data_IF_006057253814
#
_entry.id   IF_006057253814
#
_cell.length_a   1.000
_cell.length_b   1.000
_cell.length_c   1.000
_cell.angle_alpha   90.00
_cell.angle_beta   90.00
_cell.angle_gamma   90.00
#
_symmetry.space_group_name_H-M   'P 1'
#
loop_
_entity.id
_entity.type
_entity.pdbx_description
1 polymer ?
#
# COMPACT_ATOMS: atom_id res chain seq x y z
N UNK A 1 10.84 -25.35 53.65
CA UNK A 1 10.20 -25.34 52.49
C UNK A 1 10.95 -24.21 51.58
N UNK A 2 11.31 -24.55 50.69
CA UNK A 2 12.85 -24.16 49.76
C UNK A 2 11.59 -23.44 48.88
N UNK A 3 11.69 -22.32 48.19
CA UNK A 3 10.80 -21.53 47.27
C UNK A 3 12.02 -21.68 45.83
N UNK A 4 11.60 -22.86 44.57
CA UNK A 4 11.55 -22.64 43.71
C UNK A 4 11.76 -21.82 42.71
N UNK A 5 12.78 -21.02 41.86
CA UNK A 5 12.44 -19.86 41.36
C UNK A 5 12.42 -20.21 40.00
N UNK A 6 11.97 -19.86 38.74
CA UNK A 6 12.21 -20.04 38.13
C UNK A 6 11.14 -20.90 37.09
N UNK A 7 10.08 -20.68 36.86
CA UNK A 7 8.70 -21.35 35.92
C UNK A 7 8.62 -20.09 34.68
N UNK A 8 8.70 -19.93 33.73
CA UNK A 8 8.67 -18.70 32.90
C UNK A 8 7.10 -19.36 32.35
N UNK A 9 6.40 -18.06 32.80
CA UNK A 9 4.71 -18.07 32.39
C UNK A 9 4.82 -18.42 31.05
N UNK A 10 3.85 -19.59 30.87
CA UNK A 10 3.63 -19.94 29.79
C UNK A 10 2.56 -19.22 29.07
N UNK A 11 1.99 -18.79 27.87
CA UNK A 11 1.69 -18.44 27.17
C UNK A 11 0.62 -17.14 26.60
N UNK A 12 1.31 -16.09 27.64
CA UNK A 12 0.10 -14.31 27.35
C UNK A 12 0.91 -13.68 25.92
N UNK A 13 2.26 -14.03 25.94
CA UNK A 13 2.84 -12.92 24.59
C UNK A 13 2.34 -13.23 22.70
N UNK A 14 2.22 -14.84 22.77
CA UNK A 14 1.35 -15.26 21.72
C UNK A 14 0.49 -14.98 21.31
N UNK A 15 -0.60 -15.48 22.53
CA UNK A 15 -2.33 -14.75 22.43
C UNK A 15 -2.37 -13.58 22.23
N UNK A 16 -1.59 -12.15 22.46
CA UNK A 16 -2.10 -11.15 22.22
C UNK A 16 -1.44 -10.10 21.35
N UNK A 17 -0.41 -11.15 20.78
CA UNK A 17 0.26 -10.72 19.25
C UNK A 17 -0.52 -11.17 17.86
N UNK A 18 -1.36 -12.19 18.00
CA UNK A 18 -2.24 -12.63 17.41
C UNK A 18 -3.92 -11.68 17.46
N UNK A 19 -3.93 -11.13 18.28
CA UNK A 19 -4.91 -10.34 18.63
C UNK A 19 -4.77 -9.26 18.40
N UNK A 20 -3.82 -8.94 17.84
CA UNK A 20 -3.14 -7.10 17.64
C UNK A 20 -3.46 -7.72 16.08
N UNK A 21 -2.65 -8.90 15.38
CA UNK A 21 -2.68 -9.17 14.05
C UNK A 21 -4.47 -8.99 13.64
N UNK A 22 -4.95 -9.43 14.07
CA UNK A 22 -7.03 -9.35 13.93
C UNK A 22 -7.36 -8.49 14.01
N UNK A 23 -7.31 -7.02 14.91
CA UNK A 23 -7.33 -5.87 15.23
C UNK A 23 -7.38 -5.34 14.09
N UNK A 24 -5.45 -4.93 13.45
CA UNK A 24 -5.22 -4.58 12.66
C UNK A 24 -5.56 -4.87 11.20
N UNK A 25 -5.40 -6.01 10.99
CA UNK A 25 -6.74 -6.50 10.05
C UNK A 25 -7.85 -5.68 9.54
N UNK A 26 -9.08 -5.82 10.77
CA UNK A 26 -9.81 -5.07 10.94
C UNK A 26 -9.86 -3.54 9.97
N UNK A 27 -8.98 -2.99 10.76
CA UNK A 27 -8.48 -1.88 10.52
C UNK A 27 -8.58 -1.84 8.79
N UNK A 28 -7.56 -2.15 8.71
CA UNK A 28 -7.04 -2.46 7.38
C UNK A 28 -7.64 -2.94 5.92
N UNK A 29 -9.04 -3.52 6.29
CA UNK A 29 -10.31 -4.26 5.36
C UNK A 29 -10.72 -2.72 5.46
N UNK A 30 -10.95 -2.08 6.57
CA UNK A 30 -12.01 -1.24 6.41
C UNK A 30 -11.08 -0.20 5.70
N UNK A 31 -9.92 0.35 6.18
CA UNK A 31 -9.23 1.28 4.95
C UNK A 31 -9.26 1.01 3.68
N UNK A 32 -8.76 -0.16 3.25
CA UNK A 32 -9.30 -0.62 1.85
C UNK A 32 -10.67 -0.53 1.21
N UNK A 33 -11.37 -1.48 2.41
CA UNK A 33 -12.56 -1.31 1.54
C UNK A 33 -13.38 -0.07 1.04
N UNK A 34 -12.92 1.15 1.74
CA UNK A 34 -13.70 2.59 1.76
C UNK A 34 -12.43 3.62 1.13
N UNK A 35 -11.16 2.84 0.24
CA UNK A 35 -10.46 3.61 -0.02
C UNK A 35 -10.35 4.64 0.56
N UNK A 36 -10.31 4.63 1.79
CA UNK A 36 -9.62 6.07 2.85
C UNK A 36 -8.75 6.91 2.11
N UNK A 37 -7.83 7.99 2.36
CA UNK A 37 -6.42 8.38 2.53
C UNK A 37 -5.59 8.24 3.72
N UNK A 38 -4.17 8.70 3.51
CA UNK A 38 -3.47 8.61 4.53
C UNK A 38 -4.13 10.14 5.31
N UNK A 39 -4.76 10.99 5.39
CA UNK A 39 -4.77 12.33 5.52
C UNK A 39 -5.93 11.94 6.62
N UNK A 40 -6.93 10.90 5.73
CA UNK A 40 -8.29 10.31 6.14
C UNK A 40 -8.21 9.65 7.32
N UNK A 41 -6.89 8.51 7.01
CA UNK A 41 -6.66 8.01 8.46
C UNK A 41 -6.15 8.41 9.69
N UNK A 42 -5.46 9.47 9.22
CA UNK A 42 -5.17 10.46 10.52
C UNK A 42 -5.99 11.24 11.15
N UNK A 43 -7.14 11.95 10.15
CA UNK A 43 -7.86 12.46 10.61
C UNK A 43 -9.05 11.73 12.09
N UNK A 44 -9.57 10.21 11.29
CA UNK A 44 -9.85 9.54 11.88
C UNK A 44 -9.06 8.86 13.22
N UNK A 45 -7.93 8.92 13.29
CA UNK A 45 -6.70 8.35 14.82
C UNK A 45 -7.02 9.54 15.39
N UNK A 46 -6.63 10.93 14.97
CA UNK A 46 -7.16 12.22 15.91
C UNK A 46 -8.39 12.51 16.59
N UNK A 47 -9.46 11.72 15.56
CA UNK A 47 -10.99 11.60 16.55
C UNK A 47 -11.04 10.72 17.50
N UNK A 48 -10.32 9.55 17.04
CA UNK A 48 -10.55 8.44 18.37
C UNK A 48 -9.76 8.79 19.47
N UNK A 49 -8.53 9.64 19.39
CA UNK A 49 -7.87 10.69 20.82
C UNK A 49 -8.71 11.44 21.33
N UNK A 50 -10.20 12.04 20.76
CA UNK A 50 -10.62 12.93 21.37
C UNK A 50 -10.01 14.36 20.88
N UNK A 51 -10.10 14.51 19.33
CA UNK A 51 -9.66 15.78 18.83
C UNK A 51 -11.19 16.00 18.63
N UNK A 52 -11.43 17.36 18.47
CA UNK A 52 -12.95 17.95 17.87
C UNK A 52 -13.03 17.77 16.38
N UNK A 53 -14.45 17.56 16.50
CA UNK A 53 -14.18 17.88 14.71
C UNK A 53 -14.52 18.92 13.75
N UNK A 54 -14.95 20.15 14.80
CA UNK A 54 -14.34 21.27 14.56
C UNK A 54 -13.31 21.83 14.08
N UNK A 55 -12.15 21.11 14.30
CA UNK A 55 -10.73 21.49 14.42
C UNK A 55 -10.76 21.23 12.62
N UNK A 56 -9.81 22.34 12.76
CA UNK A 56 -9.49 22.91 10.82
C UNK A 56 -8.85 21.46 10.37
N UNK A 57 -7.89 21.28 10.94
CA UNK A 57 -6.98 19.81 9.86
C UNK A 57 -7.93 18.58 10.55
N UNK A 58 -9.00 18.70 10.66
CA UNK A 58 -10.01 17.63 10.66
C UNK A 58 -11.43 17.57 9.70
N UNK A 59 -12.01 18.70 10.16
CA UNK A 59 -13.73 19.08 9.38
C UNK A 59 -13.19 18.51 8.17
N UNK A 60 -12.53 19.53 7.24
CA UNK A 60 -12.16 19.36 5.61
C UNK A 60 -11.85 17.79 5.36
N UNK A 61 -11.71 16.74 6.34
CA UNK A 61 -11.44 15.15 5.84
C UNK A 61 -12.58 14.26 6.32
N UNK A 62 -13.72 15.10 6.93
CA UNK A 62 -14.88 14.00 8.07
C UNK A 62 -15.52 13.56 6.65
N UNK A 63 -15.41 11.96 6.62
CA UNK A 63 -17.12 11.99 5.79
C UNK A 63 -17.48 10.66 7.32
N UNK A 64 -18.37 9.93 6.23
CA UNK A 64 -19.74 9.10 7.08
C UNK A 64 -18.41 7.78 7.30
N UNK A 65 -17.76 7.55 6.37
CA UNK A 65 -16.09 6.29 6.87
C UNK A 65 -15.41 6.90 7.50
N UNK A 66 -14.80 7.77 7.33
CA UNK A 66 -13.98 8.56 8.76
C UNK A 66 -14.35 8.54 10.25
N UNK A 67 -15.53 8.80 10.37
CA UNK A 67 -16.35 8.55 12.14
C UNK A 67 -16.39 7.26 12.25
N UNK A 68 -16.72 6.11 11.23
CA UNK A 68 -17.08 5.09 11.47
C UNK A 68 -15.35 4.50 11.58
N UNK A 69 -14.54 5.36 11.26
CA UNK A 69 -13.36 3.87 11.05
C UNK A 69 -12.59 4.94 12.32
N UNK A 70 -12.96 6.16 13.14
CA UNK A 70 -12.68 6.71 14.24
C UNK A 70 -13.01 6.06 15.28
N UNK A 71 -14.67 4.99 15.55
CA UNK A 71 -15.25 4.43 16.14
C UNK A 71 -14.38 2.77 16.36
N UNK A 72 -13.79 2.43 15.39
CA UNK A 72 -13.27 0.85 14.76
C UNK A 72 -12.08 1.11 15.92
N UNK A 73 -11.22 2.17 15.05
CA UNK A 73 -10.27 3.00 16.36
C UNK A 73 -9.77 2.98 18.06
N UNK A 74 -11.07 3.37 17.86
CA UNK A 74 -10.94 4.00 19.65
C UNK A 74 -11.42 2.61 20.46
N UNK A 75 -12.28 1.64 19.98
CA UNK A 75 -12.43 0.78 20.00
C UNK A 75 -11.47 -0.96 20.28
N UNK A 76 -10.63 -0.66 19.70
CA UNK A 76 -9.61 -1.87 19.04
C UNK A 76 -8.49 -1.12 20.55
N UNK A 77 -8.39 0.39 20.30
CA UNK A 77 -7.43 0.94 21.37
C UNK A 77 -7.56 0.92 22.79
N UNK A 78 -9.10 1.18 23.30
CA UNK A 78 -9.61 0.56 24.47
C UNK A 78 -9.30 -0.91 24.77
N UNK A 79 -9.66 -1.97 23.74
CA UNK A 79 -9.23 -3.53 24.00
C UNK A 79 -7.63 -3.64 23.85
N UNK A 80 -6.85 -2.72 24.06
CA UNK A 80 -5.45 -2.92 23.88
C UNK A 80 -4.20 -2.70 23.16
N UNK A 81 -4.73 -2.48 21.59
CA UNK A 81 -4.14 -2.29 20.45
C UNK A 81 -3.07 -1.09 20.93
N UNK A 82 -2.23 -1.23 20.61
CA UNK A 82 -0.86 0.22 21.20
C UNK A 82 -1.46 1.06 19.94
N UNK A 83 -1.58 2.79 20.07
CA UNK A 83 -1.68 3.49 19.63
C UNK A 83 -0.61 3.54 18.08
N UNK A 84 0.84 3.45 18.23
CA UNK A 84 1.81 3.26 17.61
C UNK A 84 1.67 2.57 16.37
N UNK A 85 0.75 1.33 16.89
CA UNK A 85 0.58 0.31 15.18
C UNK A 85 -0.40 1.40 14.62
N UNK A 86 -1.21 1.85 14.88
CA UNK A 86 -2.09 3.37 14.00
C UNK A 86 -1.39 4.17 13.68
N UNK A 87 -0.51 4.07 14.08
CA UNK A 87 0.78 5.94 13.25
C UNK A 87 1.17 4.78 12.47
N UNK A 88 1.95 3.46 12.28
CA UNK A 88 2.40 2.66 11.32
C UNK A 88 1.90 2.51 10.39
N UNK A 89 0.32 2.66 10.28
CA UNK A 89 -0.37 2.04 9.21
C UNK A 89 -0.36 3.53 8.56
N UNK A 90 -0.41 4.78 9.35
CA UNK A 90 -0.76 6.22 8.30
C UNK A 90 0.30 6.11 8.02
N UNK A 91 1.78 6.27 8.27
CA UNK A 91 2.82 6.26 7.61
C UNK A 91 3.14 5.54 6.94
N UNK A 92 2.94 4.36 6.77
CA UNK A 92 2.70 3.39 5.90
C UNK A 92 2.15 3.52 4.53
N UNK A 93 0.95 4.16 4.52
CA UNK A 93 -0.50 4.47 3.79
C UNK A 93 0.54 5.80 3.22
N UNK A 94 0.64 6.43 3.67
CA UNK A 94 1.54 8.06 3.18
C UNK A 94 2.59 7.93 2.37
N UNK A 95 3.70 6.96 2.56
CA UNK A 95 4.47 6.31 1.51
C UNK A 95 4.18 5.24 0.37
N UNK A 96 2.71 4.97 0.37
CA UNK A 96 2.15 4.16 -0.83
C UNK A 96 1.78 5.43 -1.50
N UNK A 97 0.83 6.51 -0.91
CA UNK A 97 0.53 7.43 -2.01
C UNK A 97 1.58 7.96 -2.91
N UNK A 98 2.73 8.72 -2.01
CA UNK A 98 3.93 9.22 -2.11
C UNK A 98 4.44 8.09 -3.59
N UNK A 99 4.36 7.17 -3.36
CA UNK A 99 5.67 6.38 -4.43
C UNK A 99 4.46 5.86 -5.19
N UNK A 100 2.76 5.91 -5.38
CA UNK A 100 1.97 6.05 -6.59
C UNK A 100 2.34 7.30 -7.16
N UNK A 101 2.38 8.27 -6.48
CA UNK A 101 2.93 9.85 -7.02
C UNK A 101 3.62 10.18 -7.68
N UNK A 102 5.13 9.33 -7.19
CA UNK A 102 6.23 9.34 -7.88
C UNK A 102 6.39 8.41 -9.03
N UNK A 103 6.09 7.42 -9.02
CA UNK A 103 5.56 6.55 -9.76
C UNK A 103 5.42 7.30 -11.31
N UNK A 104 3.82 7.97 -10.98
CA UNK A 104 2.61 8.50 -11.88
C UNK A 104 3.49 10.12 -12.61
N UNK A 105 4.27 10.67 -11.61
CA UNK A 105 5.42 11.75 -12.41
C UNK A 105 6.47 10.95 -13.13
N UNK A 106 6.99 10.12 -12.59
CA UNK A 106 8.03 9.29 -13.30
C UNK A 106 7.52 8.84 -15.04
N UNK A 107 5.79 8.07 -14.76
CA UNK A 107 6.10 7.66 -16.20
C UNK A 107 5.66 8.81 -16.86
N UNK A 108 5.25 9.93 -16.47
CA UNK A 108 4.72 11.14 -17.80
C UNK A 108 5.90 11.78 -18.30
N UNK A 109 7.13 11.94 -17.51
CA UNK A 109 8.77 11.85 -18.34
C UNK A 109 9.14 11.09 -19.39
N UNK A 110 8.74 9.46 -19.56
CA UNK A 110 9.27 8.76 -20.19
C UNK A 110 8.63 8.74 -21.83
N UNK A 111 9.21 8.57 -22.92
CA UNK A 111 9.40 8.59 -24.14
C UNK A 111 8.31 7.51 -24.64
N UNK A 112 6.95 7.08 -24.05
CA UNK A 112 6.44 6.16 -24.35
C UNK A 112 4.97 6.53 -25.08
N UNK A 113 4.56 5.96 -25.27
CA UNK A 113 2.95 5.95 -26.12
C UNK A 113 1.94 6.50 -24.47
N UNK A 114 0.78 7.55 -24.69
CA UNK A 114 -0.41 7.83 -24.31
C UNK A 114 -0.98 6.40 -23.60
N UNK A 115 -1.02 5.38 -25.15
CA UNK A 115 -1.58 4.31 -24.36
C UNK A 115 -0.91 3.09 -23.46
N UNK A 116 0.73 3.47 -23.67
CA UNK A 116 1.53 2.71 -23.10
C UNK A 116 1.15 3.03 -21.39
N UNK A 117 1.23 4.13 -21.44
CA UNK A 117 1.38 5.73 -20.41
C UNK A 117 0.10 4.91 -19.15
N UNK A 118 -1.09 4.57 -19.83
CA UNK A 118 -2.36 4.57 -19.59
C UNK A 118 -2.66 3.20 -19.08
N UNK A 119 -1.88 2.28 -19.70
CA UNK A 119 -1.56 0.60 -19.26
C UNK A 119 -0.86 0.55 -17.89
N UNK A 120 0.11 1.15 -17.99
CA UNK A 120 1.09 1.25 -16.80
C UNK A 120 0.45 1.58 -15.44
N UNK A 121 -0.14 2.63 -16.18
CA UNK A 121 -1.12 3.33 -14.82
C UNK A 121 -1.86 2.33 -14.40
N UNK A 122 -2.76 1.32 -15.54
CA UNK A 122 -3.61 1.04 -15.10
C UNK A 122 -3.43 -0.21 -14.14
N UNK A 123 -2.13 -1.17 -14.12
CA UNK A 123 -1.69 -1.90 -13.58
C UNK A 123 -1.50 -1.74 -12.44
N UNK A 124 -0.60 -0.43 -11.95
CA UNK A 124 -0.46 0.06 -10.85
C UNK A 124 -1.71 0.48 -9.80
N UNK A 125 -2.72 1.34 -10.38
CA UNK A 125 -3.89 1.67 -9.87
C UNK A 125 -4.68 0.55 -9.57
N UNK A 126 -4.82 0.05 -10.16
CA UNK A 126 -5.99 -1.42 -9.74
C UNK A 126 -5.36 -2.86 -9.19
N UNK A 127 -4.04 -2.53 -8.99
CA UNK A 127 -3.14 -3.92 -8.55
C UNK A 127 -3.14 -5.21 -9.19
N UNK A 128 -2.93 -4.79 -10.76
CA UNK A 128 -3.55 -5.70 -11.04
C UNK A 128 -2.07 -7.08 -11.84
N UNK A 129 -2.53 -8.22 -11.76
CA UNK A 129 -1.70 -9.33 -11.59
C UNK A 129 -1.71 -9.76 -12.70
N UNK A 130 -0.08 -10.57 -13.65
CA UNK A 130 0.13 -10.49 -14.60
C UNK A 130 1.46 -10.74 -15.27
N UNK A 131 1.57 -10.22 -16.51
CA UNK A 131 2.69 -10.32 -16.72
C UNK A 131 3.30 -9.33 -17.79
N UNK A 132 3.73 -8.24 -17.55
CA UNK A 132 4.49 -7.39 -18.28
C UNK A 132 5.74 -7.37 -19.43
N UNK A 133 5.42 -7.51 -20.52
CA UNK A 133 6.50 -7.77 -21.80
C UNK A 133 6.61 -6.47 -22.32
N UNK A 134 7.89 -5.53 -22.30
CA UNK A 134 8.51 -4.78 -23.17
C UNK A 134 8.89 -5.63 -24.43
N UNK A 135 8.45 -4.82 -25.39
CA UNK A 135 9.29 -4.97 -27.30
C UNK A 135 9.64 -4.27 -27.31
N UNK A 136 10.75 -4.28 -28.31
CA UNK A 136 11.59 -3.45 -29.10
C UNK A 136 10.57 -3.26 -30.17
N UNK A 137 10.13 -1.97 -30.97
CA UNK A 137 9.23 -1.94 -31.91
C UNK A 137 10.07 -2.37 -33.19
N UNK A 138 11.13 -2.23 -33.59
CA UNK A 138 12.11 -2.45 -34.34
C UNK A 138 12.00 -3.79 -35.12
N UNK A 139 12.05 -4.56 -33.72
CA UNK A 139 12.56 -6.19 -34.33
C UNK A 139 12.19 -6.66 -33.60
N UNK A 140 10.74 -6.13 -33.01
CA UNK A 140 9.38 -7.54 -32.78
C UNK A 140 9.94 -8.12 -31.56
N UNK A 141 11.31 -8.12 -30.70
CA UNK A 141 11.73 -9.11 -29.65
C UNK A 141 11.11 -8.76 -28.24
N UNK A 142 11.12 -9.82 -27.52
CA UNK A 142 11.26 -9.44 -26.29
C UNK A 142 12.24 -9.13 -25.70
N UNK A 143 12.41 -7.52 -25.23
CA UNK A 143 13.32 -7.23 -24.29
C UNK A 143 13.54 -7.15 -22.88
N UNK A 144 12.18 -7.88 -22.37
CA UNK A 144 12.30 -8.10 -21.37
C UNK A 144 10.84 -8.28 -20.78
N UNK A 145 10.55 -9.61 -19.54
CA UNK A 145 9.31 -9.54 -18.88
C UNK A 145 9.41 -9.56 -17.41
N UNK A 146 8.54 -8.75 -17.01
CA UNK A 146 7.87 -8.41 -15.60
C UNK A 146 6.82 -9.21 -15.37
N UNK A 147 7.03 -10.42 -14.45
CA UNK A 147 5.70 -11.31 -13.45
C UNK A 147 5.70 -10.01 -11.76
N UNK A 148 4.67 -9.71 -12.02
CA UNK A 148 3.76 -8.71 -10.96
C UNK A 148 3.21 -10.15 -10.11
N UNK A 149 3.92 -10.07 -8.72
CA UNK A 149 3.66 -11.49 -7.89
C UNK A 149 2.28 -11.38 -7.08
N UNK A 150 1.21 -12.77 -7.04
CA UNK A 150 0.41 -12.75 -6.50
C UNK A 150 0.25 -12.22 -4.97
N UNK A 151 1.68 -12.04 -4.25
CA UNK A 151 1.65 -11.44 -3.04
C UNK A 151 1.13 -9.88 -3.05
N UNK A 152 0.84 -9.23 -4.12
CA UNK A 152 0.79 -7.91 -4.07
C UNK A 152 -0.81 -7.55 -3.65
N UNK A 153 -1.62 -8.85 -3.30
CA UNK A 153 -2.66 -8.06 -2.79
C UNK A 153 -2.83 -7.66 -1.01
N UNK A 154 -1.73 -8.04 -0.82
CA UNK A 154 -2.10 -7.92 0.95
C UNK A 154 -0.82 -6.84 1.66
N UNK A 155 0.18 -6.38 0.40
CA UNK A 155 0.93 -5.17 0.72
C UNK A 155 0.35 -3.90 0.25
N UNK A 156 0.63 -2.96 1.08
CA UNK A 156 -0.12 -1.34 1.00
C UNK A 156 1.24 -1.12 -0.56
N UNK A 157 2.52 -0.81 -0.77
CA UNK A 157 3.44 -0.91 -1.28
C UNK A 157 3.68 -1.77 -2.17
N UNK A 158 3.35 -2.76 -2.90
CA UNK A 158 4.39 -3.92 -4.03
C UNK A 158 5.59 -3.20 -4.28
N UNK A 159 6.54 -4.24 -3.37
CA UNK A 159 8.02 -3.95 -3.69
C UNK A 159 8.62 -4.09 -4.48
N UNK A 160 7.28 -4.93 -5.48
CA UNK A 160 7.82 -4.97 -6.92
C UNK A 160 7.44 -3.97 -8.03
N UNK A 161 6.97 -2.91 -7.50
CA UNK A 161 6.54 -1.79 -8.11
C UNK A 161 8.36 -1.09 -8.25
N UNK A 162 8.90 -1.17 -7.26
CA UNK A 162 10.14 0.39 -7.16
C UNK A 162 11.44 -0.92 -8.38
N UNK A 163 11.27 -2.36 -7.84
CA UNK A 163 11.64 -2.97 -9.28
C UNK A 163 11.60 -2.88 -10.29
N UNK A 164 9.61 -2.62 -10.85
CA UNK A 164 9.25 -2.13 -11.83
C UNK A 164 10.05 -1.04 -12.76
N UNK A 165 9.66 0.11 -12.10
CA UNK A 165 10.62 1.17 -12.29
C UNK A 165 12.11 0.90 -13.23
N UNK A 166 12.84 0.17 -12.18
CA UNK A 166 14.12 -0.45 -12.63
C UNK A 166 14.39 -0.85 -13.80
N UNK A 167 13.13 -1.99 -13.71
CA UNK A 167 13.58 -2.41 -14.71
C UNK A 167 13.20 -1.91 -16.31
N UNK A 168 11.84 -0.97 -16.45
CA UNK A 168 11.82 -0.37 -17.00
C UNK A 168 12.80 0.86 -17.51
N UNK A 169 13.44 1.69 -16.67
CA UNK A 169 14.22 2.30 -17.27
C UNK A 169 15.11 1.54 -17.75
N UNK A 170 15.61 0.27 -17.13
CA UNK A 170 16.69 -0.79 -17.93
C UNK A 170 16.03 -1.46 -19.53
N UNK A 171 14.68 -1.41 -19.90
CA UNK A 171 14.21 -2.09 -21.26
C UNK A 171 14.27 -0.61 -22.03
N UNK A 172 13.94 0.44 -21.54
CA UNK A 172 13.90 2.16 -22.44
C UNK A 172 15.44 1.70 -22.88
N UNK A 173 16.34 1.82 -22.14
CA UNK A 173 17.87 2.13 -22.31
C UNK A 173 18.57 0.94 -23.72
N UNK A 174 18.10 -0.10 -23.30
CA UNK A 174 18.38 -1.18 -24.44
C UNK A 174 17.56 -1.23 -25.23
N UNK A 175 16.41 -0.05 -25.71
CA UNK A 175 15.52 -0.35 -26.66
C UNK A 175 16.37 -0.31 -27.57
N UNK A 176 15.98 -0.07 -29.06
CA UNK A 176 16.73 0.30 -30.79
C UNK A 176 16.15 1.63 -30.85
N UNK A 177 16.04 2.94 -30.34
CA UNK A 177 15.97 4.28 -30.53
C UNK A 177 14.35 4.59 -31.19
N UNK A 178 13.85 3.34 -31.50
CA UNK A 178 11.84 3.21 -32.09
C UNK A 178 11.21 3.28 -30.70
N UNK A 179 11.30 3.71 -29.65
CA UNK A 179 10.92 2.98 -28.78
C UNK A 179 10.55 2.02 -28.37
N UNK A 180 9.53 1.57 -27.25
CA UNK A 180 9.15 0.24 -26.77
C UNK A 180 7.64 0.19 -27.05
N UNK A 181 7.08 -0.83 -26.96
CA UNK A 181 6.12 -1.16 -26.83
C UNK A 181 5.50 -2.45 -25.77
N UNK A 182 4.49 -2.09 -25.04
CA UNK A 182 4.04 -2.72 -23.57
C UNK A 182 3.07 -3.67 -24.03
N UNK A 183 3.00 -4.51 -23.21
CA UNK A 183 1.93 -5.86 -23.60
C UNK A 183 1.66 -6.40 -22.16
N UNK A 184 0.57 -6.84 -21.78
CA UNK A 184 0.27 -7.03 -20.43
C UNK A 184 -0.81 -8.56 -20.32
N UNK A 185 -0.51 -9.41 -20.12
CA UNK A 185 -1.10 -10.88 -19.91
C UNK A 185 -1.81 -10.92 -18.74
N UNK A 186 -2.78 -10.49 -18.27
CA UNK A 186 -3.31 -10.75 -17.11
C UNK A 186 -3.79 -12.48 -16.58
N UNK A 187 -2.88 -12.95 -15.64
CA UNK A 187 -3.35 -14.05 -14.18
C UNK A 187 -4.12 -13.92 -13.62
#
# INVERSE_FOLDING_TARGET
MMYRSGEPMPGGAHEEEDKWKREKQEISNYIERYNISSQQLEAAYLLAMGTPEDDPDISPMLSEEVRALAKIIDQHTLAGLPLNEIANQISFRRQLETTKNDFQEWLTQLEISENERKLLRSIVEKRRMGTVTFMDKQTGKDIFEFKIPELARDSSTPTWMVNFEHFLKDAIARSTGKGIEIWFEAS
#
